data_IF_263130229846
#
_entry.id   IF_263130229846
#
_cell.length_a   1.000
_cell.length_b   1.000
_cell.length_c   1.000
_cell.angle_alpha   90.00
_cell.angle_beta   90.00
_cell.angle_gamma   90.00
#
_symmetry.space_group_name_H-M   'P 1'
#
loop_
_entity.id
_entity.type
_entity.pdbx_description
1 polymer ?
#
# COMPACT_ATOMS: atom_id res chain seq x y z
N UNK A 1 -29.25 3.23 3.40
CA UNK A 1 -30.12 1.92 2.96
C UNK A 1 -29.54 0.95 3.59
N UNK A 2 -29.88 -0.12 4.22
CA UNK A 2 -29.68 -1.45 4.56
C UNK A 2 -29.42 -2.46 3.47
N UNK A 3 -28.38 -3.09 3.78
CA UNK A 3 -27.74 -4.64 3.39
C UNK A 3 -26.60 -4.34 2.35
N UNK A 4 -25.84 -3.06 2.04
CA UNK A 4 -24.65 -2.43 1.63
C UNK A 4 -23.70 -2.92 2.89
N UNK A 5 -22.77 -3.64 1.99
CA UNK A 5 -21.26 -3.68 2.64
C UNK A 5 -20.02 -3.21 1.70
N UNK A 6 -18.96 -2.45 2.02
CA UNK A 6 -17.72 -1.87 1.64
C UNK A 6 -16.87 -3.58 1.82
N UNK A 7 -16.60 -4.07 0.07
CA UNK A 7 -15.68 -5.11 -0.38
C UNK A 7 -14.13 -4.60 -0.36
N UNK A 8 -14.23 -4.15 -1.19
CA UNK A 8 -12.18 -3.56 -1.45
C UNK A 8 -12.32 -2.48 -2.39
N UNK A 9 -11.10 -2.10 -2.41
CA UNK A 9 -10.65 -0.91 -3.15
C UNK A 9 -9.87 -2.00 -4.19
N UNK A 10 -9.67 -2.19 -6.08
CA UNK A 10 -8.86 -2.44 -6.18
C UNK A 10 -8.21 -1.03 -6.95
N UNK A 11 -6.51 -1.83 -6.94
CA UNK A 11 -5.45 -1.22 -7.87
C UNK A 11 -4.79 -2.26 -8.68
N UNK A 12 -4.22 -1.46 -10.00
CA UNK A 12 -3.29 -2.06 -10.83
C UNK A 12 -1.88 -2.15 -10.21
N UNK A 13 -1.30 -3.16 -11.06
CA UNK A 13 0.07 -3.05 -10.83
C UNK A 13 0.84 -3.79 -12.21
N UNK A 14 2.15 -3.29 -11.79
CA UNK A 14 2.97 -3.25 -13.62
C UNK A 14 3.95 -4.95 -12.64
N UNK A 15 3.89 -5.31 -11.33
CA UNK A 15 5.10 -6.32 -10.67
C UNK A 15 4.29 -7.09 -9.88
N UNK A 16 3.86 -8.08 -10.11
CA UNK A 16 2.95 -8.63 -8.85
C UNK A 16 4.02 -9.13 -7.62
N UNK A 17 5.23 -9.48 -8.21
CA UNK A 17 6.44 -9.52 -6.85
C UNK A 17 6.37 -8.49 -6.14
N UNK A 18 7.14 -7.76 -7.10
CA UNK A 18 7.70 -6.16 -6.08
C UNK A 18 6.70 -5.46 -5.74
N UNK A 19 5.20 -5.83 -5.91
CA UNK A 19 3.93 -5.62 -5.51
C UNK A 19 3.85 -5.78 -4.14
N UNK A 20 3.91 -7.31 -3.73
CA UNK A 20 3.85 -8.45 -2.45
C UNK A 20 5.16 -8.21 -1.53
N UNK A 21 5.96 -7.87 -2.46
CA UNK A 21 7.45 -7.38 -1.55
C UNK A 21 6.69 -5.70 -0.42
N UNK A 22 6.38 -5.30 -1.12
CA UNK A 22 5.60 -3.87 -0.81
C UNK A 22 4.13 -4.04 -0.15
N UNK A 23 3.16 -4.43 -0.46
CA UNK A 23 2.25 -4.40 0.25
C UNK A 23 2.09 -6.08 1.42
N UNK A 24 2.59 -6.79 1.56
CA UNK A 24 2.55 -7.99 2.25
C UNK A 24 4.43 -8.00 3.20
N UNK A 25 5.47 -8.09 2.08
CA UNK A 25 6.38 -8.02 3.32
C UNK A 25 7.09 -6.86 4.18
N UNK A 26 6.72 -5.52 3.65
CA UNK A 26 7.08 -4.04 3.80
C UNK A 26 6.39 -3.53 4.83
N UNK A 27 4.97 -3.58 3.81
CA UNK A 27 3.82 -2.73 4.80
C UNK A 27 3.11 -4.24 5.99
N UNK A 28 2.86 -5.30 5.72
CA UNK A 28 2.66 -6.32 6.51
C UNK A 28 0.90 -6.68 6.34
N UNK A 29 0.85 -6.30 5.63
CA UNK A 29 -0.45 -6.92 5.29
C UNK A 29 -0.56 -8.40 5.10
N UNK A 30 -1.60 -8.94 5.16
CA UNK A 30 -1.92 -10.55 5.00
C UNK A 30 -2.21 -10.92 3.69
N UNK A 31 -1.90 -11.56 2.77
CA UNK A 31 -2.57 -12.17 1.73
C UNK A 31 -3.55 -13.07 2.10
N UNK A 32 -4.66 -12.92 1.34
CA UNK A 32 -5.73 -13.15 1.89
C UNK A 32 -6.03 -14.56 0.78
N UNK A 33 -5.55 -14.32 -1.00
CA UNK A 33 -6.12 -15.11 -2.04
C UNK A 33 -5.50 -14.72 -3.31
N UNK A 34 -4.63 -15.69 -4.04
CA UNK A 34 -4.24 -14.89 -5.63
C UNK A 34 -4.96 -16.13 -5.99
N UNK A 35 -5.33 -15.43 -7.86
CA UNK A 35 -5.87 -16.12 -8.10
C UNK A 35 -5.79 -16.00 -9.87
N UNK A 36 -5.41 -16.80 -11.04
CA UNK A 36 -4.78 -17.05 -12.25
C UNK A 36 -6.62 -16.52 -13.01
N UNK A 37 -6.79 -15.65 -13.99
CA UNK A 37 -7.58 -16.08 -15.10
C UNK A 37 -6.90 -16.56 -16.39
N UNK A 38 -6.97 -17.44 -16.69
CA UNK A 38 -6.18 -17.66 -18.12
C UNK A 38 -7.14 -16.99 -19.19
N UNK A 39 -8.79 -17.35 -19.42
CA UNK A 39 -9.01 -16.52 -20.30
C UNK A 39 -9.13 -14.94 -20.13
N UNK A 40 -9.45 -14.76 -18.95
CA UNK A 40 -9.09 -12.58 -18.82
C UNK A 40 -7.50 -12.26 -18.88
N UNK A 41 -6.54 -13.40 -18.84
CA UNK A 41 -5.28 -12.78 -18.85
C UNK A 41 -4.96 -11.89 -17.69
N UNK A 42 -5.43 -12.35 -16.20
CA UNK A 42 -4.83 -11.33 -15.17
C UNK A 42 -4.47 -12.31 -13.99
N UNK A 43 -4.11 -11.70 -13.03
CA UNK A 43 -3.48 -12.30 -11.96
C UNK A 43 -4.39 -11.18 -10.51
N UNK A 44 -5.54 -11.55 -9.43
CA UNK A 44 -5.89 -11.34 -8.50
C UNK A 44 -5.41 -11.53 -7.40
N UNK A 45 -4.77 -10.69 -6.60
CA UNK A 45 -4.30 -10.52 -5.33
C UNK A 45 -5.29 -9.93 -4.14
N UNK A 46 -6.25 -10.82 -3.42
CA UNK A 46 -6.29 -9.94 -2.22
C UNK A 46 -5.85 -9.52 -0.76
N UNK A 47 -5.59 -8.61 -0.43
CA UNK A 47 -4.70 -8.12 1.35
C UNK A 47 -5.19 -7.59 1.80
N UNK A 48 -5.67 -7.60 3.19
CA UNK A 48 -6.13 -7.15 4.23
C UNK A 48 -5.16 -6.85 5.48
N UNK A 49 -5.15 -5.64 6.17
CA UNK A 49 -4.48 -5.51 7.38
C UNK A 49 -4.43 -6.58 8.18
N UNK A 50 -3.52 -7.27 9.03
CA UNK A 50 -3.71 -8.20 9.86
C UNK A 50 -4.54 -8.41 11.05
N UNK A 51 -5.91 -8.91 11.46
CA UNK A 51 -7.22 -8.85 12.12
C UNK A 51 -8.31 -8.18 11.63
N UNK A 52 -8.30 -7.42 10.39
CA UNK A 52 -9.37 -6.68 9.78
C UNK A 52 -9.20 -7.15 8.18
N UNK A 53 -10.65 -7.72 8.02
CA UNK A 53 -10.80 -8.37 6.52
C UNK A 53 -11.97 -7.45 6.06
N UNK A 54 -12.38 -6.25 6.76
CA UNK A 54 -13.76 -5.63 6.57
C UNK A 54 -13.46 -4.62 5.07
N UNK A 55 -12.11 -4.26 5.31
CA UNK A 55 -11.80 -3.89 3.98
C UNK A 55 -10.33 -4.04 3.28
N UNK A 56 -10.51 -4.91 2.29
CA UNK A 56 -9.53 -5.27 1.77
C UNK A 56 -9.08 -4.27 0.66
N UNK A 57 -7.73 -4.59 0.00
CA UNK A 57 -7.35 -4.33 -1.36
C UNK A 57 -6.85 -5.46 -2.49
N UNK A 58 -7.30 -5.09 -3.36
CA UNK A 58 -7.51 -5.89 -4.62
C UNK A 58 -6.19 -5.25 -5.72
N UNK A 59 -5.53 -6.48 -5.70
CA UNK A 59 -4.13 -6.13 -6.62
C UNK A 59 -4.94 -7.03 -7.61
N UNK A 60 -4.37 -6.17 -9.14
CA UNK A 60 -5.21 -6.58 -10.16
C UNK A 60 -3.62 -5.82 -11.23
N UNK A 61 -2.80 -7.65 -11.63
CA UNK A 61 -2.15 -7.31 -12.73
C UNK A 61 -2.93 -8.39 -13.46
N UNK A 62 -2.77 -7.20 -15.25
CA UNK A 62 -2.81 -7.51 -16.28
C UNK A 62 -1.55 -7.92 -17.29
N UNK A 63 -1.72 -9.40 -17.50
CA UNK A 63 -0.39 -9.85 -17.92
C UNK A 63 -0.25 -9.09 -19.38
N UNK A 64 0.71 -9.09 -19.68
CA UNK A 64 1.17 -8.58 -20.98
C UNK A 64 0.46 -9.24 -22.06
N UNK A 65 0.32 -8.50 -23.39
CA UNK A 65 -0.23 -9.13 -24.61
C UNK A 65 0.46 -10.10 -25.10
N UNK A 66 -0.03 -11.04 -26.22
CA UNK A 66 0.68 -12.19 -26.73
C UNK A 66 2.08 -11.87 -27.24
N UNK A 67 2.28 -10.20 -27.57
CA UNK A 67 3.33 -10.00 -28.12
C UNK A 67 3.97 -9.70 -27.59
N UNK A 68 4.12 -9.54 -26.06
CA UNK A 68 5.29 -8.86 -25.18
C UNK A 68 5.00 -7.30 -24.87
N UNK A 69 3.65 -7.05 -25.28
CA UNK A 69 3.61 -5.37 -25.14
C UNK A 69 3.12 -5.37 -23.50
N UNK A 70 2.82 -4.68 -22.59
CA UNK A 70 2.50 -4.07 -21.68
C UNK A 70 1.77 -2.54 -21.82
N UNK A 71 0.80 -2.68 -20.38
CA UNK A 71 0.36 -1.18 -20.47
C UNK A 71 1.36 -0.50 -19.51
N UNK A 72 1.01 0.59 -19.76
CA UNK A 72 2.01 1.66 -18.61
C UNK A 72 0.66 2.35 -17.90
N UNK A 73 0.84 2.89 -16.66
CA UNK A 73 -0.24 3.52 -15.56
C UNK A 73 0.06 4.70 -15.62
N UNK A 74 -0.89 5.55 -15.68
CA UNK A 74 -0.55 7.10 -15.28
C UNK A 74 -1.55 7.13 -13.72
N UNK A 75 -1.01 7.71 -13.14
CA UNK A 75 -1.28 8.11 -11.76
C UNK A 75 -2.63 8.74 -11.68
N UNK A 76 -2.78 10.46 -12.20
CA UNK A 76 -4.04 10.88 -12.63
C UNK A 76 -4.16 11.84 -11.17
N UNK A 77 -4.88 12.22 -11.35
CA UNK A 77 -5.51 13.23 -9.83
C UNK A 77 -6.98 12.59 -8.67
N UNK A 78 -7.08 12.28 -9.97
CA UNK A 78 -8.81 11.44 -9.49
C UNK A 78 -8.56 10.66 -7.84
N UNK A 79 -7.51 10.21 -8.29
CA UNK A 79 -7.27 8.72 -7.05
C UNK A 79 -6.90 9.50 -5.76
N UNK A 80 -6.57 9.39 -4.92
CA UNK A 80 -5.86 10.23 -3.64
C UNK A 80 -4.97 8.95 -2.98
N UNK A 81 -5.21 8.41 -2.09
CA UNK A 81 -4.60 7.78 -1.24
C UNK A 81 -5.26 6.41 -0.14
N UNK A 82 -4.63 5.60 0.23
CA UNK A 82 -5.50 4.20 1.14
C UNK A 82 -4.82 4.77 2.28
N UNK A 83 -5.30 4.45 2.80
CA UNK A 83 -4.78 4.78 4.88
C UNK A 83 -5.17 3.62 5.64
N UNK A 84 -4.04 3.48 6.51
CA UNK A 84 -3.66 2.06 7.50
C UNK A 84 -3.64 3.13 9.04
N UNK A 85 -4.57 2.67 9.98
CA UNK A 85 -4.27 2.96 11.26
C UNK A 85 -3.67 1.70 11.60
N UNK A 86 -1.88 1.88 12.36
CA UNK A 86 -0.82 1.31 12.70
C UNK A 86 -0.83 1.32 14.33
N UNK A 87 -0.33 0.49 15.08
CA UNK A 87 -0.10 0.66 16.44
C UNK A 87 0.87 1.18 16.96
N UNK A 88 2.10 1.02 16.12
CA UNK A 88 3.29 1.92 16.00
C UNK A 88 3.61 2.79 14.57
N UNK A 89 4.01 3.67 14.52
CA UNK A 89 4.07 4.17 13.52
C UNK A 89 5.60 4.35 13.04
N UNK A 90 6.55 4.01 14.14
CA UNK A 90 7.79 4.54 14.11
C UNK A 90 8.37 2.50 13.50
N UNK A 91 7.76 2.12 14.49
CA UNK A 91 8.20 0.76 14.36
C UNK A 91 7.85 0.37 12.84
N UNK A 92 6.60 0.83 12.27
CA UNK A 92 6.07 0.33 11.02
C UNK A 92 7.15 1.27 9.60
N UNK A 93 7.33 2.16 10.19
CA UNK A 93 8.19 3.01 8.90
C UNK A 93 9.30 2.86 8.98
N UNK A 94 10.06 1.86 10.51
CA UNK A 94 11.30 1.37 10.52
C UNK A 94 11.10 -0.25 9.49
N UNK A 95 10.51 -1.13 9.74
CA UNK A 95 9.91 -2.16 8.84
C UNK A 95 10.16 -1.55 7.30
N UNK A 96 9.63 -0.34 6.51
CA UNK A 96 9.28 -0.25 5.07
C UNK A 96 10.57 0.15 4.75
N UNK A 97 11.44 1.14 5.55
CA UNK A 97 12.88 1.53 5.47
C UNK A 97 13.91 0.49 5.33
N UNK A 98 13.69 -0.54 5.76
CA UNK A 98 14.03 -2.03 5.89
C UNK A 98 14.27 -3.18 4.81
N UNK A 99 13.07 -2.67 4.32
CA UNK A 99 12.49 -3.54 2.95
C UNK A 99 12.37 -2.19 1.85
N UNK A 100 13.42 -1.44 2.01
CA UNK A 100 13.90 -0.48 1.07
C UNK A 100 12.98 0.43 0.45
N UNK A 101 11.83 0.78 0.97
CA UNK A 101 10.71 1.79 1.34
C UNK A 101 11.21 3.35 1.75
N UNK A 102 11.09 3.98 0.18
CA UNK A 102 11.15 5.54 0.77
C UNK A 102 10.25 5.83 1.84
N UNK A 103 10.64 6.77 2.42
CA UNK A 103 9.45 7.30 3.76
C UNK A 103 9.41 8.79 3.01
N UNK A 104 8.11 8.77 2.09
CA UNK A 104 7.84 10.17 1.24
C UNK A 104 7.91 11.08 2.66
N UNK A 105 6.91 11.26 2.95
CA UNK A 105 6.61 11.79 4.45
C UNK A 105 6.73 11.27 5.87
N UNK A 106 7.67 11.23 6.19
CA UNK A 106 8.48 11.17 7.89
C UNK A 106 7.52 11.30 8.70
N UNK A 107 7.06 10.50 10.11
CA UNK A 107 6.70 10.46 10.99
C UNK A 107 6.87 11.80 12.06
N UNK A 108 7.23 13.00 11.55
CA UNK A 108 7.93 14.10 12.64
C UNK A 108 6.81 14.43 13.51
N UNK A 109 5.97 14.41 13.74
CA UNK A 109 5.07 14.52 14.73
C UNK A 109 4.21 13.24 15.34
N UNK A 110 4.69 12.03 14.94
CA UNK A 110 4.36 10.64 15.76
C UNK A 110 3.07 10.35 15.28
N UNK A 111 2.49 11.05 14.35
CA UNK A 111 1.07 10.92 14.07
C UNK A 111 0.75 9.82 12.67
N UNK A 112 1.67 10.60 11.50
CA UNK A 112 1.21 10.41 10.32
C UNK A 112 2.57 10.30 9.09
N UNK A 113 2.55 9.29 8.13
CA UNK A 113 3.90 9.25 7.46
C UNK A 113 2.82 8.84 6.52
N UNK A 114 3.53 8.98 5.09
CA UNK A 114 3.39 8.69 3.75
C UNK A 114 4.37 7.43 2.95
N UNK A 115 4.25 7.00 2.64
CA UNK A 115 4.83 6.15 1.17
C UNK A 115 4.14 5.76 0.39
N UNK A 116 5.03 5.14 -0.89
CA UNK A 116 4.18 5.33 -2.52
C UNK A 116 4.91 3.66 -2.37
N UNK A 117 3.41 2.70 -3.13
CA UNK A 117 3.65 1.42 -3.98
C UNK A 117 4.27 1.37 -5.46
N UNK A 118 4.99 0.44 -5.56
CA UNK A 118 5.83 0.43 -6.59
C UNK A 118 5.16 1.09 -8.02
N UNK A 119 3.99 1.13 -7.88
CA UNK A 119 3.12 1.60 -9.07
C UNK A 119 2.91 3.17 -8.40
N UNK A 120 3.27 3.37 -7.78
CA UNK A 120 3.08 5.33 -7.08
C UNK A 120 1.55 5.27 -6.77
N UNK A 121 0.83 4.48 -5.64
CA UNK A 121 -0.23 4.51 -5.23
C UNK A 121 0.39 4.94 -3.61
N UNK A 122 -0.41 5.92 -3.22
CA UNK A 122 -0.27 6.79 -2.47
C UNK A 122 -0.70 5.50 -1.07
N UNK A 123 0.28 5.50 0.21
CA UNK A 123 -0.04 4.88 1.69
C UNK A 123 -0.14 5.80 2.29
N UNK A 124 -1.26 6.13 3.18
CA UNK A 124 -0.84 6.84 4.65
C UNK A 124 -1.09 6.11 6.02
N UNK A 125 0.14 6.26 6.57
CA UNK A 125 -0.25 5.24 7.98
C UNK A 125 -0.54 6.95 9.13
N UNK A 126 -1.45 6.25 9.86
CA UNK A 126 -1.79 6.93 11.26
C UNK A 126 -1.59 6.22 11.99
N UNK A 127 -0.87 6.85 13.09
CA UNK A 127 -0.55 6.34 14.66
C UNK A 127 -2.10 6.14 15.00
N UNK A 128 -2.73 4.83 15.69
CA UNK A 128 -4.04 4.43 16.27
C UNK A 128 -3.93 5.29 17.55
N UNK A 129 -4.93 6.10 18.15
CA UNK A 129 -4.75 6.69 19.40
C UNK A 129 -3.94 7.89 19.45
N UNK A 130 -3.57 8.33 20.39
CA UNK A 130 -2.75 9.38 20.72
C UNK A 130 -1.46 9.64 19.94
N UNK A 131 -1.12 10.17 19.18
CA UNK A 131 0.35 10.38 18.28
C UNK A 131 1.37 10.16 19.58
N UNK A 132 2.55 9.43 18.99
CA UNK A 132 3.75 8.96 19.85
C UNK A 132 4.46 10.65 19.72
N UNK A 133 5.07 10.74 21.00
CA UNK A 133 6.21 11.78 21.10
C UNK A 133 7.27 11.66 19.82
N UNK A 134 7.48 12.49 19.76
CA UNK A 134 8.41 12.87 18.64
C UNK A 134 9.66 12.37 19.05
N UNK A 135 10.12 11.49 17.90
CA UNK A 135 11.73 10.68 17.69
C UNK A 135 12.06 10.80 16.81
N UNK A 136 14.01 10.70 17.20
CA UNK A 136 15.03 10.61 15.94
C UNK A 136 14.82 9.04 15.23
N UNK A 137 15.26 8.84 14.29
CA UNK A 137 15.65 9.90 13.00
C UNK A 137 14.06 10.56 12.69
N UNK A 138 13.02 10.03 13.01
CA UNK A 138 11.73 10.89 11.96
C UNK A 138 11.27 12.39 12.30
N UNK A 139 11.86 12.57 13.41
CA UNK A 139 11.41 14.23 13.98
C UNK A 139 12.27 15.33 13.46
N UNK A 140 13.37 14.70 12.57
CA UNK A 140 13.99 15.83 11.93
C UNK A 140 14.19 15.51 10.09
N UNK A 141 13.39 14.14 10.16
CA UNK A 141 13.46 13.73 8.40
C UNK A 141 12.84 14.50 7.92
N UNK A 142 13.49 14.73 6.67
CA UNK A 142 12.93 15.61 5.71
C UNK A 142 12.16 14.76 4.82
N UNK A 143 10.85 15.40 4.04
CA UNK A 143 10.31 14.86 3.00
C UNK A 143 11.31 14.88 1.82
N UNK A 144 10.65 12.76 1.18
CA UNK A 144 11.58 13.19 -0.26
C UNK A 144 10.19 12.64 -1.54
N UNK A 145 10.20 13.65 -2.11
CA UNK A 145 9.25 13.04 -3.43
C UNK A 145 8.33 13.91 -2.92
N UNK A 146 7.23 12.94 -3.74
CA UNK A 146 5.91 13.34 -3.48
C UNK A 146 4.85 12.20 -3.17
N UNK A 147 3.50 12.18 -2.77
CA UNK A 147 2.86 11.30 -2.43
C UNK A 147 1.29 11.81 -2.87
#
# INVERSE_FOLDING_TARGET
MRGMKYLHTMVRVTDIDASLHFYRDALGLELLSRRDSEAGRYTLVFLAAPGDRSAQIELTYNWPAPDGSAEAYTGGRNFGHVAYAVDDIYATCQRLADHGVTINRPPRDGRMAFVRSPDGISIELLQAGAALAPAEPWASMSNVGSW
#
